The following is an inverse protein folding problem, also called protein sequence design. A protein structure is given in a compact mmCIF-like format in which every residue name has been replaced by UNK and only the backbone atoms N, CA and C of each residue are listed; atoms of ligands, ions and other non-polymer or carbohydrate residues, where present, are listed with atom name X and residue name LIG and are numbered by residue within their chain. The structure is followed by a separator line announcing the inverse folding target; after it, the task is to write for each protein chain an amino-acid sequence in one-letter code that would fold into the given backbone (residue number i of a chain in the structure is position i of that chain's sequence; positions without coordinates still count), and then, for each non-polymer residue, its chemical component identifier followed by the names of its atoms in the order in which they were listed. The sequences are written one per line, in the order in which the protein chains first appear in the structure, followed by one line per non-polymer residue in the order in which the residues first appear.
data_IF_805057596307
#
_entry.id   IF_805057596307
#
_cell.length_a   1.000
_cell.length_b   1.000
_cell.length_c   1.000
_cell.angle_alpha   90.00
_cell.angle_beta   90.00
_cell.angle_gamma   90.00
#
_symmetry.space_group_name_H-M   'P 1'
#
loop_
_entity.id
_entity.type
_entity.pdbx_description
1 polymer ?
#
# COMPACT_ATOMS: atom_id res chain seq x y z
N UNK A 1 -5.34 10.85 27.64
CA UNK A 1 -6.24 11.94 26.55
C UNK A 1 -6.32 10.24 25.72
N UNK A 2 -7.76 9.52 25.26
CA UNK A 2 -7.73 8.53 24.73
C UNK A 2 -7.72 9.05 23.17
N UNK A 3 -6.91 8.42 23.10
CA UNK A 3 -6.00 8.34 21.07
C UNK A 3 -7.25 7.71 20.03
N UNK A 4 -7.79 7.79 19.28
CA UNK A 4 -8.79 7.50 18.12
C UNK A 4 -8.27 7.22 17.31
N UNK A 5 -6.91 6.86 17.64
CA UNK A 5 -6.14 6.29 15.86
C UNK A 5 -5.94 4.84 15.92
N UNK A 6 -6.22 4.22 17.03
CA UNK A 6 -6.59 2.71 17.04
C UNK A 6 -7.75 2.05 17.01
N UNK A 7 -8.78 2.57 16.65
CA UNK A 7 -10.11 1.74 16.94
C UNK A 7 -9.74 0.51 16.19
N UNK A 8 -9.40 -0.45 16.84
CA UNK A 8 -9.75 -2.14 16.38
C UNK A 8 -10.45 -2.24 16.60
N UNK A 9 -10.95 -2.28 15.56
CA UNK A 9 -13.03 -3.06 15.19
C UNK A 9 -13.08 -4.18 15.76
N UNK A 10 -13.00 -5.01 16.86
CA UNK A 10 -13.18 -6.38 17.15
C UNK A 10 -14.47 -7.03 16.35
N UNK A 11 -14.39 -8.05 15.40
CA UNK A 11 -14.95 -8.48 14.66
C UNK A 11 -14.68 -9.69 15.42
N UNK A 12 -15.59 -10.41 15.09
CA UNK A 12 -16.03 -11.96 16.02
C UNK A 12 -14.89 -12.58 16.96
N UNK A 13 -13.99 -12.06 17.48
CA UNK A 13 -13.35 -12.63 18.29
C UNK A 13 -11.74 -13.19 17.87
N UNK A 14 -11.96 -12.82 17.02
CA UNK A 14 -10.66 -13.24 15.87
C UNK A 14 -9.03 -11.98 16.01
N UNK A 15 -7.42 -12.19 17.00
CA UNK A 15 -7.14 -10.89 17.23
C UNK A 15 -7.12 -10.28 15.69
N UNK A 16 -7.10 -9.47 15.21
CA UNK A 16 -6.81 -8.79 13.94
C UNK A 16 -5.39 -8.88 13.67
N UNK A 17 -4.67 -9.03 12.71
CA UNK A 17 -3.29 -8.95 12.30
C UNK A 17 -2.75 -7.27 12.71
N UNK A 18 -1.77 -6.83 12.83
CA UNK A 18 -1.26 -5.72 12.96
C UNK A 18 -1.38 -4.98 11.71
N UNK A 19 -2.01 -3.98 11.94
CA UNK A 19 -2.36 -3.05 10.12
C UNK A 19 -1.22 -2.77 9.41
N UNK A 20 -1.43 -2.72 8.30
CA UNK A 20 -0.21 -2.63 7.63
C UNK A 20 0.12 -1.02 7.51
N UNK A 21 1.40 -0.84 7.82
CA UNK A 21 1.88 0.43 8.18
C UNK A 21 2.01 1.55 6.62
N UNK A 22 1.95 2.76 6.80
CA UNK A 22 2.47 3.50 5.28
C UNK A 22 3.85 3.15 5.09
N UNK A 23 4.68 2.81 6.05
CA UNK A 23 6.10 3.13 5.64
C UNK A 23 6.67 1.40 4.90
N UNK A 24 5.43 0.43 5.27
CA UNK A 24 5.32 -0.71 4.59
C UNK A 24 5.08 -0.59 3.27
N UNK A 25 3.94 0.42 3.38
CA UNK A 25 3.54 0.42 1.69
C UNK A 25 4.27 1.12 0.84
N UNK A 26 4.97 1.87 1.61
CA UNK A 26 6.02 2.96 0.75
C UNK A 26 7.51 2.55 0.24
N UNK A 27 7.45 1.34 0.97
CA UNK A 27 9.19 0.70 0.67
C UNK A 27 8.97 -0.23 -0.36
N UNK A 28 7.55 -1.13 0.01
CA UNK A 28 7.45 -1.97 -1.04
C UNK A 28 6.99 -1.22 -2.19
N UNK A 29 6.24 -0.18 -3.04
CA UNK A 29 6.67 0.28 -4.25
C UNK A 29 8.07 1.10 -4.48
N UNK A 30 8.27 1.42 -3.93
CA UNK A 30 9.95 1.80 -4.12
C UNK A 30 11.19 0.79 -4.62
N UNK A 31 10.75 -0.74 -3.80
CA UNK A 31 11.30 -1.56 -4.25
C UNK A 31 10.93 -2.07 -5.39
N UNK A 32 9.62 -2.03 -6.00
CA UNK A 32 9.22 -2.65 -6.91
C UNK A 32 9.87 -1.94 -8.26
N UNK A 33 9.22 -0.42 -8.42
CA UNK A 33 10.15 0.38 -8.83
C UNK A 33 11.67 0.52 -9.38
N UNK A 34 12.39 0.22 -8.22
CA UNK A 34 14.03 0.15 -8.66
C UNK A 34 13.83 -1.35 -9.24
N UNK A 35 13.59 -2.26 -8.86
CA UNK A 35 13.11 -3.79 -10.18
C UNK A 35 12.85 -3.49 -10.90
N UNK A 36 12.20 -2.73 -11.38
CA UNK A 36 11.85 -2.31 -13.07
C UNK A 36 10.47 -3.87 -13.11
N UNK A 37 9.53 -4.27 -12.07
CA UNK A 37 8.77 -5.07 -11.99
C UNK A 37 7.77 -4.53 -12.14
N UNK A 38 7.76 -3.30 -12.50
CA UNK A 38 6.10 -2.23 -12.11
C UNK A 38 6.26 -1.73 -14.09
N UNK A 39 5.33 -2.08 -14.82
CA UNK A 39 5.15 -0.99 -15.99
C UNK A 39 4.64 0.40 -15.14
N UNK A 40 5.84 1.41 -15.15
CA UNK A 40 5.43 2.67 -14.76
C UNK A 40 4.07 3.18 -15.53
N UNK A 41 3.03 3.89 -15.28
CA UNK A 41 2.27 4.61 -16.04
C UNK A 41 2.98 6.30 -15.85
N UNK A 42 3.33 6.81 -16.99
CA UNK A 42 3.57 8.02 -17.20
C UNK A 42 2.84 8.97 -17.15
N UNK A 43 1.95 9.23 -16.05
CA UNK A 43 1.21 10.45 -15.66
C UNK A 43 2.06 11.36 -14.83
N UNK A 44 2.43 12.79 -15.68
CA UNK A 44 2.84 13.90 -14.71
C UNK A 44 2.58 13.78 -13.48
N UNK A 45 1.62 13.75 -13.24
CA UNK A 45 0.67 13.91 -11.90
C UNK A 45 1.10 12.84 -10.79
N UNK A 46 1.22 11.84 -11.35
CA UNK A 46 1.83 10.59 -10.51
C UNK A 46 3.05 10.94 -10.18
N UNK A 47 3.82 11.15 -10.88
CA UNK A 47 5.70 11.71 -11.11
C UNK A 47 5.75 12.83 -10.08
N UNK A 48 5.03 13.95 -10.40
CA UNK A 48 5.12 14.88 -9.49
C UNK A 48 4.58 14.62 -7.73
N UNK A 49 3.71 14.28 -7.75
CA UNK A 49 3.12 13.69 -6.61
C UNK A 49 4.35 12.70 -6.20
N UNK A 50 4.77 11.52 -6.72
CA UNK A 50 5.70 10.74 -6.05
C UNK A 50 6.96 11.51 -5.47
N UNK A 51 7.65 12.34 -6.75
CA UNK A 51 8.71 13.48 -5.80
C UNK A 51 8.47 14.76 -4.70
N UNK A 52 6.93 14.95 -4.42
CA UNK A 52 6.86 15.56 -3.57
C UNK A 52 6.57 14.99 -1.95
N UNK A 53 6.73 13.60 -1.98
CA UNK A 53 6.23 12.50 -0.93
C UNK A 53 7.74 13.09 -0.08
N UNK A 54 7.24 13.32 1.35
CA UNK A 54 8.29 13.65 2.33
C UNK A 54 8.30 12.44 3.59
N UNK A 55 9.08 12.21 3.92
CA UNK A 55 9.91 11.23 5.25
C UNK A 55 10.53 12.11 6.32
N UNK A 56 9.55 12.16 7.05
CA UNK A 56 9.36 13.35 8.79
C UNK A 56 10.19 12.20 9.84
N UNK A 57 10.66 12.68 10.32
CA UNK A 57 11.15 11.60 11.81
C UNK A 57 10.79 12.21 13.04
N UNK A 58 9.82 11.91 13.57
CA UNK A 58 9.32 12.73 15.09
C UNK A 58 10.48 12.00 15.73
N UNK A 59 11.34 12.61 16.50
CA UNK A 59 12.06 13.02 17.50
C UNK A 59 11.06 12.53 19.05
N UNK A 60 10.20 12.91 18.96
CA UNK A 60 9.46 12.18 20.29
C UNK A 60 8.75 10.93 20.59
N UNK A 61 8.32 10.43 19.41
CA UNK A 61 7.99 9.04 19.37
C UNK A 61 8.45 7.81 18.84
N UNK A 62 9.87 8.60 18.17
CA UNK A 62 10.77 7.27 17.23
C UNK A 62 9.78 7.19 15.87
N UNK A 63 8.63 7.66 15.73
CA UNK A 63 7.65 6.81 14.29
C UNK A 63 8.33 7.84 12.89
N UNK A 64 8.01 6.89 11.81
CA UNK A 64 8.44 7.83 10.36
C UNK A 64 6.80 8.60 10.00
N UNK A 65 6.79 10.10 10.07
CA UNK A 65 5.35 10.03 9.12
C UNK A 65 5.49 10.42 7.94
N UNK A 66 5.46 9.66 7.01
CA UNK A 66 4.76 9.94 5.32
C UNK A 66 3.99 11.05 5.53
N UNK A 67 4.41 11.96 4.50
CA UNK A 67 3.26 13.19 4.19
C UNK A 67 3.47 13.14 2.32
N UNK A 68 2.38 12.84 1.94
CA UNK A 68 2.39 13.01 0.67
C UNK A 68 1.65 14.54 -0.03
N UNK A 69 1.67 15.44 0.11
CA UNK A 69 1.46 16.90 -0.30
C UNK A 69 0.95 17.32 -1.61
N UNK A 70 -0.19 18.05 -1.95
CA UNK A 70 -0.61 18.78 -2.55
C UNK A 70 -1.64 17.63 -3.89
N UNK A 71 -1.88 18.36 -5.19
CA UNK A 71 -3.28 17.98 -5.67
C UNK A 71 -2.95 16.37 -6.09
N UNK A 72 -2.10 15.86 -6.34
CA UNK A 72 -1.76 14.27 -6.51
C UNK A 72 -1.45 13.03 -5.39
N UNK A 73 -2.04 14.12 -4.29
CA UNK A 73 -1.15 12.93 -2.88
C UNK A 73 -2.43 11.58 -3.23
N UNK A 74 -3.72 11.50 -3.63
CA UNK A 74 -4.52 10.83 -3.59
C UNK A 74 -4.05 9.51 -4.84
N UNK A 75 -3.61 10.42 -5.62
CA UNK A 75 -2.94 9.22 -6.94
C UNK A 75 -1.81 8.10 -6.53
N UNK A 76 -1.15 9.19 -5.88
CA UNK A 76 0.52 8.78 -4.78
C UNK A 76 -0.41 7.63 -4.15
N UNK A 77 -1.76 7.94 -3.37
CA UNK A 77 -1.40 7.08 -1.90
C UNK A 77 -2.38 6.07 -2.51
N UNK A 78 -3.44 5.85 -4.28
CA UNK A 78 -3.83 4.49 -4.59
C UNK A 78 -2.94 3.97 -5.20
N UNK A 79 -1.97 4.26 -5.61
CA UNK A 79 -0.56 3.76 -6.67
C UNK A 79 0.20 2.86 -6.00
N UNK A 80 0.50 3.38 -4.61
CA UNK A 80 0.85 2.82 -3.79
C UNK A 80 0.75 1.16 -3.22
N UNK A 81 -0.61 1.83 -2.78
CA UNK A 81 -1.92 0.60 -2.40
C UNK A 81 -1.74 -0.29 -3.64
N UNK A 82 -1.55 0.01 -5.06
CA UNK A 82 -2.16 -1.02 -5.84
C UNK A 82 -1.05 -1.54 -6.04
N UNK A 83 0.49 -1.17 -5.57
CA UNK A 83 1.84 -2.01 -5.87
C UNK A 83 1.89 -2.48 -4.56
N UNK A 84 1.22 -2.93 -3.00
CA UNK A 84 0.77 -3.51 -2.00
C UNK A 84 -0.04 -4.82 -3.02
N UNK A 85 -0.81 -4.96 -3.66
CA UNK A 85 -1.60 -5.92 -4.12
C UNK A 85 -0.78 -6.80 -5.09
N UNK A 86 -0.18 -6.31 -5.66
CA UNK A 86 1.22 -7.31 -6.82
C UNK A 86 2.18 -8.02 -5.83
N UNK A 87 1.85 -7.97 -3.77
CA UNK A 87 2.54 -9.29 -3.12
C UNK A 87 1.03 -10.25 -2.60
N UNK A 88 0.21 -9.63 -3.19
CA UNK A 88 -0.95 -10.34 -2.43
C UNK A 88 -2.00 -11.32 -3.62
N UNK A 89 -1.38 -11.33 -4.74
CA UNK A 89 -2.10 -11.91 -5.81
C UNK A 89 -2.07 -13.36 -5.56
N UNK A 90 -3.40 -14.24 -4.74
CA UNK A 90 -3.25 -14.96 -4.51
C UNK A 90 -4.57 -15.91 -5.05
N UNK A 91 -4.93 -14.98 -5.42
CA UNK A 91 -6.16 -14.95 -6.75
C UNK A 91 -5.77 -15.71 -7.85
N UNK A 92 -5.37 -16.74 -7.80
CA UNK A 92 -4.73 -17.67 -9.11
C UNK A 92 -6.39 -17.93 -9.59
N UNK A 93 -7.05 -16.74 -10.23
CA UNK A 93 -8.04 -16.85 -11.13
C UNK A 93 -8.13 -18.45 -12.21
N UNK A 94 -6.96 -18.99 -12.75
CA UNK A 94 -6.45 -19.67 -13.67
C UNK A 94 -6.74 -21.44 -12.65
N UNK A 95 -6.59 -21.40 -11.25
CA UNK A 95 -6.61 -22.18 -10.44
C UNK A 95 -8.42 -22.33 -9.91
N UNK A 96 -9.02 -21.25 -9.97
CA UNK A 96 -10.33 -21.05 -9.85
C UNK A 96 -11.04 -21.80 -11.06
N UNK A 97 -11.01 -21.59 -12.28
CA UNK A 97 -11.42 -21.80 -13.71
C UNK A 97 -11.30 -23.31 -13.62
N UNK A 98 -10.09 -24.04 -13.27
CA UNK A 98 -9.62 -25.49 -13.48
C UNK A 98 -10.65 -26.29 -12.91
N UNK A 99 -10.36 -25.94 -11.23
CA UNK A 99 -11.43 -26.07 -10.48
C UNK A 99 -12.96 -26.15 -10.89
N UNK A 100 -13.51 -25.07 -11.35
CA UNK A 100 -14.77 -24.54 -11.91
C UNK A 100 -14.98 -25.33 -13.17
N UNK A 101 -14.44 -25.72 -14.08
CA UNK A 101 -14.29 -26.24 -15.40
C UNK A 101 -12.76 -27.12 -15.75
N UNK A 102 -13.39 -28.16 -15.24
CA UNK A 102 -11.96 -29.04 -15.46
C UNK A 102 -11.85 -29.96 -16.60
N UNK A 103 -12.57 -29.38 -17.60
CA UNK A 103 -12.93 -29.94 -19.24
C UNK A 103 -11.93 -29.07 -20.37
N UNK A 104 -11.75 -27.96 -20.03
CA UNK A 104 -11.47 -27.09 -20.98
C UNK A 104 -10.11 -26.11 -21.14
#
# INVERSE_FOLDING_TARGET
GLDNSQRRFEDEGEEKKAGIFKEDLYMNAKILLEQGKLKFIKDPKLIMGLKAVSFEYSKDTGKVRIKAKGKGAHVVEAFVRSCWCVKNQGLDIMKFMNAAYPNY
#
